data_IF_265272277473
#
_entry.id   IF_265272277473
#
_cell.length_a   1.000
_cell.length_b   1.000
_cell.length_c   1.000
_cell.angle_alpha   90.00
_cell.angle_beta   90.00
_cell.angle_gamma   90.00
#
_symmetry.space_group_name_H-M   'P 1'
#
loop_
_entity.id
_entity.type
_entity.pdbx_description
1 polymer ?
#
# COMPACT_ATOMS: atom_id res chain seq x y z
N UNK A 1 -31.39 -32.58 4.54
CA UNK A 1 -30.78 -33.39 3.41
C UNK A 1 -30.12 -32.32 2.59
N UNK A 2 -30.63 -31.37 1.91
CA UNK A 2 -31.08 -30.52 1.12
C UNK A 2 -29.62 -29.30 1.10
N UNK A 3 -29.67 -28.80 2.77
CA UNK A 3 -28.42 -27.80 3.12
C UNK A 3 -27.15 -28.39 3.07
N UNK A 4 -26.80 -29.94 3.19
CA UNK A 4 -25.40 -30.39 3.20
C UNK A 4 -25.33 -31.10 1.73
N UNK A 5 -25.98 -31.15 0.88
CA UNK A 5 -26.00 -31.29 -0.77
C UNK A 5 -25.07 -29.85 -0.91
N UNK A 6 -26.44 -28.93 -0.72
CA UNK A 6 -26.19 -27.55 -0.98
C UNK A 6 -24.22 -26.69 -0.59
N UNK A 7 -23.91 -27.53 0.72
CA UNK A 7 -22.80 -27.15 1.08
C UNK A 7 -21.57 -27.71 0.72
N UNK A 8 -21.89 -29.01 -0.10
CA UNK A 8 -20.97 -29.84 -0.91
C UNK A 8 -20.69 -29.15 -2.23
N UNK A 9 -22.05 -28.94 -2.79
CA UNK A 9 -21.93 -27.90 -4.06
C UNK A 9 -21.13 -26.86 -3.94
N UNK A 10 -21.21 -26.07 -2.66
CA UNK A 10 -20.11 -24.83 -2.01
C UNK A 10 -19.07 -24.97 -2.58
N UNK A 11 -18.66 -26.12 -1.77
CA UNK A 11 -16.91 -26.82 -1.45
C UNK A 11 -16.81 -26.97 -2.99
N UNK A 12 -17.26 -27.54 -3.99
CA UNK A 12 -16.71 -27.28 -5.36
C UNK A 12 -17.04 -26.56 -6.30
N UNK A 13 -17.63 -25.50 -5.48
CA UNK A 13 -17.62 -23.98 -6.46
C UNK A 13 -16.57 -23.29 -6.08
N UNK A 14 -15.93 -23.08 -4.59
CA UNK A 14 -15.05 -22.72 -4.06
C UNK A 14 -13.82 -23.62 -5.16
N UNK A 15 -13.18 -24.61 -4.88
CA UNK A 15 -12.73 -25.06 -5.75
C UNK A 15 -12.57 -24.64 -7.34
N UNK A 16 -13.45 -25.08 -7.61
CA UNK A 16 -13.79 -24.08 -9.42
C UNK A 16 -12.68 -22.64 -9.76
N UNK A 17 -13.40 -21.43 -8.79
CA UNK A 17 -13.18 -20.40 -8.59
C UNK A 17 -11.84 -20.13 -7.90
N UNK A 18 -11.39 -20.93 -6.98
CA UNK A 18 -9.98 -20.74 -6.47
C UNK A 18 -8.95 -21.42 -7.88
N UNK A 19 -9.37 -22.00 -8.74
CA UNK A 19 -9.16 -22.77 -9.75
C UNK A 19 -8.82 -21.80 -11.36
N UNK A 20 -9.89 -20.80 -11.19
CA UNK A 20 -9.91 -19.71 -11.97
C UNK A 20 -9.31 -18.80 -11.57
N UNK A 21 -8.83 -18.60 -10.17
CA UNK A 21 -7.87 -17.04 -9.82
C UNK A 21 -8.80 -15.82 -9.48
N UNK A 22 -10.60 -16.31 -9.23
CA UNK A 22 -11.46 -15.25 -8.69
C UNK A 22 -11.45 -15.44 -7.02
N UNK A 23 -10.40 -15.18 -6.85
CA UNK A 23 -10.19 -15.13 -5.16
C UNK A 23 -10.93 -14.11 -4.56
N UNK A 24 -11.36 -13.39 -4.82
CA UNK A 24 -12.42 -12.62 -4.16
C UNK A 24 -14.41 -13.15 -4.04
N UNK A 25 -14.20 -13.73 -5.44
CA UNK A 25 -15.66 -14.35 -5.56
C UNK A 25 -15.26 -15.95 -4.47
N UNK A 26 -14.33 -16.42 -4.80
CA UNK A 26 -14.37 -17.36 -3.82
C UNK A 26 -14.49 -17.17 -1.99
N UNK A 27 -13.81 -16.26 -1.66
CA UNK A 27 -14.02 -15.30 -0.71
C UNK A 27 -15.18 -15.10 -0.42
N UNK A 28 -16.08 -14.62 -1.08
CA UNK A 28 -17.88 -14.37 -1.16
C UNK A 28 -18.61 -15.51 -0.66
N UNK A 29 -18.22 -16.92 -1.41
CA UNK A 29 -18.66 -18.21 -1.13
C UNK A 29 -18.06 -18.52 -0.09
N UNK A 30 -16.84 -18.40 0.21
CA UNK A 30 -16.31 -19.28 1.78
C UNK A 30 -16.80 -18.34 2.62
N UNK A 31 -16.82 -16.94 3.12
CA UNK A 31 -17.49 -16.39 4.26
C UNK A 31 -19.29 -16.62 4.37
N UNK A 32 -19.79 -16.45 4.11
CA UNK A 32 -21.59 -17.05 3.09
C UNK A 32 -21.46 -18.75 3.55
N UNK A 33 -20.63 -19.40 3.16
CA UNK A 33 -20.77 -20.88 3.54
C UNK A 33 -20.21 -21.22 5.20
N UNK A 34 -19.13 -20.78 5.65
CA UNK A 34 -19.19 -20.69 7.28
C UNK A 34 -20.23 -19.96 7.78
N UNK A 35 -20.88 -19.11 7.47
CA UNK A 35 -21.81 -18.37 8.32
C UNK A 35 -23.02 -19.69 8.10
N UNK A 36 -23.29 -19.75 7.23
CA UNK A 36 -24.38 -21.70 7.33
C UNK A 36 -23.75 -22.40 7.77
N UNK A 37 -22.41 -22.75 8.28
CA UNK A 37 -21.72 -24.01 8.71
C UNK A 37 -22.09 -23.66 10.31
N UNK A 38 -21.90 -22.41 11.21
CA UNK A 38 -22.01 -21.53 12.50
C UNK A 38 -23.42 -21.92 12.65
N UNK A 39 -24.89 -21.76 11.84
CA UNK A 39 -25.94 -22.14 11.86
C UNK A 39 -26.59 -23.13 12.36
N UNK A 40 -25.71 -24.44 11.74
CA UNK A 40 -25.89 -25.72 12.11
C UNK A 40 -24.60 -26.48 12.80
N UNK A 41 -24.08 -25.95 13.97
CA UNK A 41 -23.36 -26.24 14.72
C UNK A 41 -23.97 -27.52 15.72
N UNK A 42 -23.33 -28.56 15.36
CA UNK A 42 -23.63 -29.83 16.08
C UNK A 42 -23.09 -31.09 15.34
N UNK A 43 -23.47 -31.14 13.59
CA UNK A 43 -23.09 -32.12 12.85
C UNK A 43 -21.75 -31.92 12.45
N UNK A 44 -20.60 -33.51 12.66
CA UNK A 44 -19.27 -34.32 12.35
C UNK A 44 -18.83 -33.70 10.49
N UNK A 45 -19.73 -33.78 9.94
CA UNK A 45 -19.80 -33.26 8.55
C UNK A 45 -19.11 -32.12 7.92
N UNK A 46 -20.37 -31.54 8.75
CA UNK A 46 -20.81 -29.68 8.38
C UNK A 46 -19.02 -28.89 9.19
N UNK A 47 -18.18 -30.02 10.18
CA UNK A 47 -17.26 -29.35 10.72
C UNK A 47 -16.12 -29.77 9.12
N UNK A 48 -16.06 -30.88 9.34
CA UNK A 48 -15.01 -31.39 8.24
C UNK A 48 -14.85 -30.59 6.60
N UNK A 49 -16.07 -30.08 6.59
CA UNK A 49 -15.99 -29.05 5.14
C UNK A 49 -16.06 -27.55 5.70
N UNK A 50 -16.21 -26.91 6.96
CA UNK A 50 -15.69 -25.69 7.82
C UNK A 50 -13.62 -25.86 7.44
N UNK A 51 -13.59 -26.95 8.06
CA UNK A 51 -11.82 -26.66 8.05
C UNK A 51 -11.40 -26.69 7.13
N UNK A 52 -12.16 -27.21 5.77
CA UNK A 52 -11.52 -27.09 4.58
C UNK A 52 -11.52 -25.60 3.89
N UNK A 53 -12.61 -25.26 3.87
CA UNK A 53 -13.05 -23.70 4.07
C UNK A 53 -11.98 -22.78 4.57
N UNK A 54 -11.84 -22.71 5.47
CA UNK A 54 -10.43 -21.89 6.23
C UNK A 54 -9.14 -22.72 6.18
N UNK A 55 -8.96 -23.41 5.11
CA UNK A 55 -7.69 -23.98 4.31
C UNK A 55 -7.77 -23.08 3.32
N UNK A 56 -8.58 -23.34 2.76
CA UNK A 56 -8.73 -22.44 1.51
C UNK A 56 -8.73 -20.88 1.25
N UNK A 57 -9.43 -20.09 2.57
CA UNK A 57 -8.84 -18.82 3.39
C UNK A 57 -7.85 -18.33 3.62
N UNK A 58 -7.44 -19.60 4.39
CA UNK A 58 -5.83 -19.40 4.19
C UNK A 58 -4.70 -19.16 2.76
N UNK A 59 -4.83 -20.51 2.34
CA UNK A 59 -4.62 -20.68 1.13
C UNK A 59 -4.74 -18.82 0.18
N UNK A 60 -5.62 -19.04 0.09
CA UNK A 60 -6.42 -17.36 -0.78
C UNK A 60 -5.19 -16.28 -0.44
N UNK A 61 -5.43 -16.03 0.95
CA UNK A 61 -4.75 -15.38 1.95
C UNK A 61 -3.36 -15.22 1.65
N UNK A 62 -2.52 -16.38 1.42
CA UNK A 62 -1.16 -16.11 1.19
C UNK A 62 -0.82 -15.89 -0.42
N UNK A 63 -1.58 -16.47 -1.42
CA UNK A 63 -1.75 -16.40 -2.91
C UNK A 63 -1.72 -14.65 -2.91
N UNK A 64 -2.68 -13.74 -2.47
CA UNK A 64 -3.08 -12.35 -2.57
C UNK A 64 -1.97 -12.07 -2.02
N UNK A 65 -1.18 -12.33 -0.93
CA UNK A 65 0.14 -11.52 -0.27
C UNK A 65 0.83 -11.51 -1.16
N UNK A 66 1.32 -12.84 -1.93
CA UNK A 66 2.08 -12.67 -2.95
C UNK A 66 2.21 -12.33 -3.70
N UNK A 67 0.92 -12.07 -4.67
CA UNK A 67 0.25 -11.37 -5.99
C UNK A 67 0.72 -9.79 -5.47
N UNK A 68 0.06 -9.32 -4.26
CA UNK A 68 0.22 -7.67 -4.13
C UNK A 68 1.65 -7.58 -4.11
N UNK A 69 2.84 -8.59 -3.38
CA UNK A 69 4.18 -7.76 -3.59
C UNK A 69 4.88 -7.69 -4.83
N UNK A 70 4.47 -8.87 -5.64
CA UNK A 70 4.88 -8.97 -6.92
C UNK A 70 4.32 -7.55 -7.74
N UNK A 71 3.55 -7.47 -7.30
CA UNK A 71 2.66 -5.89 -8.07
C UNK A 71 3.60 -4.65 -7.79
N UNK A 72 3.55 -4.36 -6.67
CA UNK A 72 4.07 -3.05 -5.93
C UNK A 72 5.83 -3.23 -5.99
N UNK A 73 6.50 -4.50 -6.22
CA UNK A 73 7.63 -4.45 -6.77
C UNK A 73 7.79 -4.74 -8.12
N UNK A 74 7.07 -4.57 -9.17
CA UNK A 74 7.52 -4.70 -10.16
C UNK A 74 8.05 -3.35 -10.95
N UNK A 75 9.22 -3.60 -11.95
CA UNK A 75 10.01 -3.13 -12.32
C UNK A 75 9.00 -1.83 -13.69
N UNK A 76 7.73 -2.68 -14.11
CA UNK A 76 7.00 -1.43 -15.09
C UNK A 76 5.81 -1.50 -14.07
N UNK A 77 6.39 -0.34 -12.97
CA UNK A 77 5.11 0.35 -12.04
C UNK A 77 4.70 1.33 -12.28
N UNK A 78 3.31 1.41 -12.87
CA UNK A 78 2.96 3.12 -13.69
C UNK A 78 2.87 3.93 -12.27
N UNK A 79 3.90 5.21 -12.20
CA UNK A 79 3.73 6.01 -11.07
C UNK A 79 2.41 6.61 -11.00
N UNK A 80 1.83 6.90 -10.33
CA UNK A 80 0.55 7.38 -9.91
C UNK A 80 0.73 8.80 -9.66
N UNK A 81 -0.08 9.97 -10.53
CA UNK A 81 0.15 11.00 -10.61
C UNK A 81 -1.34 11.55 -10.10
N UNK A 82 -1.27 12.07 -8.72
CA UNK A 82 -2.97 12.41 -8.32
C UNK A 82 -3.13 13.92 -8.75
N UNK A 83 -1.87 14.24 -9.13
CA UNK A 83 -2.02 15.66 -9.23
C UNK A 83 -2.58 16.21 -11.09
N UNK A 84 -2.41 14.96 -11.39
CA UNK A 84 -3.02 15.06 -13.01
C UNK A 84 -4.66 14.98 -13.40
N UNK A 85 -5.14 14.96 -12.00
CA UNK A 85 -6.94 15.19 -11.94
C UNK A 85 -6.96 16.36 -11.85
N UNK A 86 -6.01 17.17 -11.02
CA UNK A 86 -6.79 18.53 -10.53
C UNK A 86 -6.16 19.59 -11.41
N UNK A 87 -5.49 19.58 -12.20
CA UNK A 87 -4.99 20.49 -13.66
C UNK A 87 -5.30 20.28 -14.75
N UNK A 88 -7.12 19.82 -14.96
CA UNK A 88 -6.98 19.93 -16.61
C UNK A 88 -7.85 21.16 -17.46
N UNK A 89 -6.81 21.99 -17.05
CA UNK A 89 -7.05 23.38 -18.49
C UNK A 89 -6.44 23.20 -19.34
N UNK A 90 -5.07 22.13 -19.16
CA UNK A 90 -4.12 22.24 -20.95
C UNK A 90 -4.64 20.62 -21.26
N UNK A 91 -5.03 20.71 -22.57
CA UNK A 91 -5.30 19.66 -23.23
C UNK A 91 -4.18 18.67 -23.15
N UNK A 92 -4.66 17.35 -22.94
CA UNK A 92 -4.32 16.15 -23.24
C UNK A 92 -3.51 15.79 -24.01
N UNK A 93 -2.28 15.86 -24.68
CA UNK A 93 -1.61 15.42 -25.58
C UNK A 93 -2.02 14.00 -26.41
N UNK A 94 -2.56 13.72 -27.48
CA UNK A 94 -3.24 12.70 -28.33
C UNK A 94 -2.52 11.71 -28.73
N UNK A 95 -1.89 11.10 -27.83
CA UNK A 95 -0.50 10.07 -27.98
C UNK A 95 -1.47 8.63 -27.73
N UNK A 96 -1.30 7.73 -28.59
CA UNK A 96 -1.27 6.17 -28.35
C UNK A 96 -0.51 6.21 -26.74
N UNK A 97 0.47 6.13 -26.97
CA UNK A 97 1.39 6.21 -25.77
C UNK A 97 0.38 6.38 -23.94
N UNK A 98 0.18 7.50 -24.33
CA UNK A 98 -0.92 8.28 -22.89
C UNK A 98 -1.68 7.44 -22.88
N UNK A 99 -2.51 6.98 -23.52
CA UNK A 99 -4.02 6.24 -23.36
C UNK A 99 -3.11 4.48 -23.30
N UNK A 100 -2.65 3.65 -23.36
CA UNK A 100 -1.93 2.87 -23.18
C UNK A 100 -1.77 2.77 -21.27
N UNK A 101 -0.87 3.95 -21.18
CA UNK A 101 -1.03 3.70 -20.06
C UNK A 101 -1.83 4.35 -18.67
N UNK A 102 -2.74 5.02 -19.30
CA UNK A 102 -4.15 5.29 -18.53
C UNK A 102 -4.82 4.09 -18.31
N UNK A 103 -4.55 2.99 -19.45
CA UNK A 103 -4.99 1.90 -19.46
C UNK A 103 -4.43 0.59 -18.21
N UNK A 104 -3.22 0.63 -18.53
CA UNK A 104 -2.52 0.19 -17.71
C UNK A 104 -2.65 0.76 -16.09
N UNK A 105 -2.55 1.69 -15.85
CA UNK A 105 -2.65 2.37 -14.87
C UNK A 105 -4.02 1.80 -14.35
N UNK A 106 -4.97 1.81 -14.69
CA UNK A 106 -6.31 1.80 -14.30
C UNK A 106 -6.47 0.06 -14.38
N UNK A 107 -6.02 -0.75 -15.20
CA UNK A 107 -6.12 -2.45 -14.58
C UNK A 107 -5.18 -2.23 -13.09
N UNK A 108 -3.92 -1.74 -12.92
CA UNK A 108 -3.47 -2.02 -11.97
C UNK A 108 -3.67 -1.61 -10.61
N UNK A 109 -4.55 -0.15 -10.51
CA UNK A 109 -5.43 -0.03 -9.67
C UNK A 109 -6.51 -0.76 -9.22
N UNK A 110 -7.56 -1.25 -10.30
CA UNK A 110 -8.54 -2.27 -10.26
C UNK A 110 -7.75 -3.54 -9.07
N UNK A 111 -6.48 -4.14 -9.86
CA UNK A 111 -5.60 -5.11 -9.18
C UNK A 111 -5.57 -4.78 -7.82
N UNK A 112 -4.83 -3.89 -7.76
CA UNK A 112 -4.68 -3.90 -6.57
C UNK A 112 -5.83 -3.48 -5.19
N UNK A 113 -7.30 -3.19 -5.92
CA UNK A 113 -8.41 -2.85 -5.04
C UNK A 113 -8.95 -3.90 -4.37
N UNK A 114 -8.78 -5.06 -5.65
CA UNK A 114 -9.10 -6.37 -4.91
C UNK A 114 -8.59 -6.96 -4.23
N UNK A 115 -7.00 -7.04 -4.38
CA UNK A 115 -6.03 -7.55 -3.45
C UNK A 115 -6.04 -7.05 -2.52
N UNK A 116 -6.50 -5.68 -1.90
CA UNK A 116 -6.29 -5.39 -0.86
C UNK A 116 -8.05 -5.51 -0.11
N UNK A 117 -8.68 -4.98 -1.01
CA UNK A 117 -10.25 -6.33 -0.32
C UNK A 117 -9.83 -7.50 -0.02
N UNK A 118 -9.55 -7.93 -0.38
CA UNK A 118 -9.29 -9.78 0.17
C UNK A 118 -8.01 -9.66 0.95
N UNK A 119 -7.26 -8.85 1.11
CA UNK A 119 -5.88 -8.93 2.12
C UNK A 119 -6.79 -8.38 3.47
N UNK A 120 -7.76 -7.50 3.06
CA UNK A 120 -8.47 -6.86 4.47
C UNK A 120 -9.39 -7.87 5.30
N UNK A 121 -10.19 -8.95 4.54
CA UNK A 121 -10.80 -9.54 4.49
C UNK A 121 -10.06 -11.05 5.07
N UNK A 122 -8.89 -10.98 4.75
CA UNK A 122 -7.92 -12.41 5.76
C UNK A 122 -7.28 -11.87 6.75
N UNK A 123 -7.69 -10.07 6.95
CA UNK A 123 -6.49 -9.73 8.16
C UNK A 123 -5.07 -9.61 7.66
N UNK A 124 -4.64 -9.83 6.66
CA UNK A 124 -3.21 -10.44 6.42
C UNK A 124 -2.26 -9.07 6.02
N UNK A 125 -3.14 -7.90 6.11
CA UNK A 125 -2.60 -6.90 5.51
C UNK A 125 -0.98 -6.31 6.56
N UNK A 126 -0.81 -6.03 7.72
CA UNK A 126 0.29 -6.16 8.78
C UNK A 126 1.10 -7.01 7.57
N UNK A 127 1.28 -7.91 7.77
CA UNK A 127 2.14 -9.06 7.70
C UNK A 127 2.71 -8.69 6.20
N UNK A 128 1.82 -8.22 5.18
CA UNK A 128 2.34 -7.97 3.85
C UNK A 128 3.19 -6.33 3.84
N UNK A 129 2.08 -5.47 4.59
CA UNK A 129 2.92 -4.40 4.67
C UNK A 129 4.47 -4.44 5.16
N UNK A 130 4.42 -5.28 5.95
CA UNK A 130 6.10 -5.58 6.56
C UNK A 130 6.63 -6.15 5.60
N UNK A 131 6.95 -7.35 5.00
CA UNK A 131 7.13 -7.67 3.82
C UNK A 131 7.30 -6.88 2.47
N UNK A 132 6.49 -6.27 2.39
CA UNK A 132 6.99 -4.83 1.63
C UNK A 132 8.30 -4.13 2.12
N UNK A 133 8.10 -3.68 3.01
CA UNK A 133 9.36 -2.91 3.78
C UNK A 133 10.49 -3.46 3.55
N UNK A 134 10.31 -5.26 4.01
CA UNK A 134 11.67 -5.74 4.08
C UNK A 134 12.17 -5.64 2.42
N UNK A 135 11.46 -5.85 0.97
CA UNK A 135 11.68 -5.72 0.06
C UNK A 135 12.11 -4.17 -0.43
N UNK A 136 11.58 -3.69 0.01
CA UNK A 136 12.26 -1.99 -0.14
C UNK A 136 13.59 -1.91 0.65
N UNK A 137 13.68 -2.31 1.81
CA UNK A 137 15.18 -2.29 2.36
C UNK A 137 16.17 -3.12 1.56
N UNK A 138 15.66 -4.24 1.05
CA UNK A 138 16.93 -5.27 0.50
C UNK A 138 16.92 -4.45 -1.80
N UNK A 139 16.07 -4.12 -2.03
CA UNK A 139 16.40 -3.69 -2.99
C UNK A 139 17.11 -2.54 -2.87
N UNK A 140 17.04 -1.59 -1.71
CA UNK A 140 18.11 -0.11 -1.51
C UNK A 140 19.53 -1.01 -1.38
N UNK A 141 19.48 -2.01 -0.93
CA UNK A 141 20.87 -2.73 -0.44
C UNK A 141 21.45 -3.05 -2.05
N UNK A 142 20.86 -3.61 -2.60
CA UNK A 142 20.82 -4.20 -4.39
C UNK A 142 21.78 -3.13 -5.10
N UNK A 143 20.52 -1.79 -4.94
CA UNK A 143 20.87 -1.18 -5.98
C UNK A 143 22.68 -0.38 -5.41
N UNK A 144 22.65 0.01 -4.21
CA UNK A 144 23.98 0.35 -3.61
C UNK A 144 24.78 -0.26 -3.73
N UNK A 145 24.70 -1.99 -3.87
CA UNK A 145 25.81 -2.81 -3.88
C UNK A 145 26.60 -3.17 -5.01
N UNK A 146 25.25 -3.07 -6.41
CA UNK A 146 25.18 -2.76 -7.49
C UNK A 146 26.38 -1.76 -8.07
N UNK A 147 25.43 -0.71 -7.96
CA UNK A 147 25.91 0.40 -8.62
C UNK A 147 27.72 0.44 -7.92
N UNK A 148 28.10 0.20 -6.68
CA UNK A 148 29.44 0.19 -6.26
C UNK A 148 30.17 -1.01 -7.10
N UNK A 149 29.30 -1.74 -6.94
CA UNK A 149 30.84 -3.32 -7.71
C UNK A 149 30.48 -2.80 -9.24
N UNK A 150 29.04 -2.13 -9.82
CA UNK A 150 29.93 -1.79 -11.78
C UNK A 150 31.14 -0.46 -11.49
N UNK A 151 30.86 0.50 -10.72
CA UNK A 151 31.64 1.27 -10.79
C UNK A 151 33.48 0.83 -10.30
N UNK A 152 33.61 0.01 -9.31
CA UNK A 152 34.47 -0.24 -9.33
C UNK A 152 35.18 -1.17 -10.34
N UNK A 153 34.60 -2.20 -10.90
CA UNK A 153 34.68 -2.99 -11.92
C UNK A 153 35.00 -2.28 -13.23
N UNK A 154 34.27 -1.19 -13.70
CA UNK A 154 34.38 -0.12 -15.05
C UNK A 154 35.42 0.82 -14.77
N UNK A 155 36.20 1.11 -13.41
CA UNK A 155 37.43 1.80 -13.11
C UNK A 155 38.81 1.04 -13.47
N UNK A 156 39.42 1.65 -14.19
CA UNK A 156 40.68 1.28 -14.94
C UNK A 156 41.77 1.56 -13.44
N UNK A 157 41.08 2.07 -12.19
CA UNK A 157 42.48 2.35 -11.64
C UNK A 157 42.34 1.36 -10.20
N UNK A 158 41.33 1.19 -10.43
CA UNK A 158 41.24 -0.61 -8.94
C UNK A 158 41.65 -1.55 -9.79
N UNK A 159 43.01 -2.36 -8.80
CA UNK A 159 43.08 -3.78 -8.75
C UNK A 159 42.10 -4.45 -8.20
N UNK A 160 41.82 -5.43 -9.19
CA UNK A 160 41.08 -6.45 -9.06
C UNK A 160 41.34 -7.50 -7.84
N UNK A 161 42.94 -7.75 -7.73
CA UNK A 161 43.13 -8.26 -6.54
C UNK A 161 43.33 -7.82 -4.91
N UNK A 162 42.87 -6.23 -4.87
CA UNK A 162 42.82 -5.81 -4.19
C UNK A 162 41.98 -6.38 -2.53
N UNK A 163 42.05 -6.57 -1.43
CA UNK A 163 41.46 -7.56 -0.54
C UNK A 163 40.16 -6.70 0.07
N UNK A 164 39.75 -6.05 -0.46
CA UNK A 164 38.53 -5.26 0.27
C UNK A 164 37.73 -4.08 -0.67
N UNK A 165 36.78 -4.06 -0.86
CA UNK A 165 35.77 -3.33 -1.74
C UNK A 165 35.90 -2.21 -1.10
N UNK A 166 36.37 -1.67 0.33
CA UNK A 166 36.82 -0.43 0.94
C UNK A 166 37.88 0.15 0.31
N UNK A 167 38.93 -0.52 0.04
CA UNK A 167 40.07 -0.01 -0.57
C UNK A 167 39.94 0.63 -1.65
N UNK A 168 39.79 -0.88 -2.76
CA UNK A 168 38.69 -0.48 -4.19
C UNK A 168 38.26 1.04 -4.14
N UNK A 169 36.59 1.08 -3.06
CA UNK A 169 36.38 2.74 -3.35
C UNK A 169 37.31 3.65 -3.14
N UNK A 170 38.21 3.71 -1.97
CA UNK A 170 39.24 4.51 -1.70
C UNK A 170 39.99 5.49 -2.90
N UNK A 171 40.44 3.80 -3.90
CA UNK A 171 41.55 4.06 -5.15
C UNK A 171 40.72 5.08 -6.42
N UNK A 172 39.89 4.91 -6.32
CA UNK A 172 38.58 5.66 -7.48
C UNK A 172 38.34 6.77 -7.51
N UNK A 173 38.94 7.72 -8.59
CA UNK A 173 39.23 8.94 -8.71
C UNK A 173 37.64 10.06 -7.76
N UNK A 174 37.94 11.29 -8.00
CA UNK A 174 36.87 11.87 -7.49
C UNK A 174 35.64 12.18 -8.04
N UNK A 175 36.06 11.88 -9.03
CA UNK A 175 35.26 12.00 -10.32
C UNK A 175 34.17 10.60 -10.48
N UNK A 176 34.89 9.74 -10.73
CA UNK A 176 34.41 8.14 -10.97
C UNK A 176 33.62 7.91 -9.10
N UNK A 177 33.73 8.44 -7.81
CA UNK A 177 33.11 8.34 -6.80
C UNK A 177 32.13 9.11 -6.84
N UNK A 178 32.40 10.33 -7.09
CA UNK A 178 31.19 11.55 -7.30
C UNK A 178 30.29 10.70 -8.52
N UNK A 179 30.36 10.09 -9.43
CA UNK A 179 29.24 9.10 -10.41
C UNK A 179 28.68 8.36 -9.82
N UNK A 180 29.48 7.59 -8.88
CA UNK A 180 28.97 6.51 -8.16
C UNK A 180 27.89 6.96 -7.46
N UNK A 181 28.09 8.32 -6.48
CA UNK A 181 27.19 8.60 -5.93
C UNK A 181 25.84 9.32 -6.66
N UNK A 182 26.24 9.90 -7.63
CA UNK A 182 25.16 10.34 -8.24
C UNK A 182 23.86 9.28 -8.55
N UNK A 183 25.26 8.00 -9.15
CA UNK A 183 23.97 6.98 -9.90
C UNK A 183 23.09 6.24 -8.56
N UNK A 184 23.61 5.79 -7.68
CA UNK A 184 23.14 5.71 -6.21
C UNK A 184 21.80 6.63 -5.76
N UNK A 185 21.92 7.56 -5.89
CA UNK A 185 20.95 8.71 -5.65
C UNK A 185 20.10 8.33 -6.73
N UNK A 186 20.07 8.71 -8.37
CA UNK A 186 19.19 8.27 -9.35
C UNK A 186 18.49 7.05 -9.05
N UNK A 187 18.85 5.77 -8.78
CA UNK A 187 18.26 4.60 -8.56
C UNK A 187 17.51 4.94 -7.04
N UNK A 188 17.51 5.24 -5.92
CA UNK A 188 16.88 5.03 -4.64
C UNK A 188 16.00 6.17 -4.92
N UNK A 189 16.13 7.07 -5.91
CA UNK A 189 15.15 8.10 -6.22
C UNK A 189 14.01 7.60 -6.70
N UNK A 190 14.31 6.47 -7.90
CA UNK A 190 13.51 5.51 -8.24
C UNK A 190 12.88 4.53 -7.38
N UNK A 191 12.95 4.08 -6.26
CA UNK A 191 12.36 3.47 -5.28
C UNK A 191 11.72 3.98 -4.29
N UNK A 192 12.12 5.17 -3.86
CA UNK A 192 11.43 6.15 -3.44
C UNK A 192 9.88 6.64 -3.72
N UNK A 193 10.23 6.90 -5.64
CA UNK A 193 8.84 7.13 -6.21
C UNK A 193 7.83 6.11 -6.39
N UNK A 194 8.34 5.18 -6.37
CA UNK A 194 7.57 4.33 -6.62
C UNK A 194 6.89 3.99 -5.24
N UNK A 195 7.62 4.09 -4.12
CA UNK A 195 6.77 3.79 -2.44
C UNK A 195 5.86 4.67 -2.58
N UNK A 196 6.28 6.08 -2.70
CA UNK A 196 5.64 7.29 -2.67
C UNK A 196 3.97 7.12 -3.55
N UNK A 197 4.25 6.41 -4.81
CA UNK A 197 2.82 6.16 -5.90
C UNK A 197 2.32 5.33 -5.26
N UNK A 198 2.90 4.21 -4.61
CA UNK A 198 1.90 2.78 -3.88
C UNK A 198 1.17 3.57 -2.62
N UNK A 199 1.88 4.36 -1.72
CA UNK A 199 1.02 5.45 -0.58
C UNK A 199 -0.06 6.11 -1.42
N UNK A 200 0.21 6.95 -2.29
CA UNK A 200 -0.78 7.85 -2.85
C UNK A 200 -2.00 6.86 -3.29
N UNK A 201 -2.00 5.83 -4.32
CA UNK A 201 -2.74 4.97 -4.30
C UNK A 201 -3.82 4.37 -3.58
N UNK A 202 -2.85 3.99 -1.75
CA UNK A 202 -3.70 3.09 -0.89
C UNK A 202 -4.49 4.49 -0.32
N UNK A 203 -3.71 5.55 -0.75
CA UNK A 203 -4.77 6.37 0.45
C UNK A 203 -6.08 7.18 -0.29
N UNK A 204 -5.79 7.63 -1.82
CA UNK A 204 -6.95 7.48 -2.55
C UNK A 204 -7.87 6.26 -2.98
N UNK A 205 -7.21 5.21 -2.70
CA UNK A 205 -8.62 4.10 -2.56
C UNK A 205 -8.94 4.02 -1.24
N UNK A 206 -8.62 4.20 0.12
CA UNK A 206 -9.06 4.35 1.11
C UNK A 206 -9.97 5.42 1.56
N UNK A 207 -9.96 6.39 0.87
CA UNK A 207 -10.46 7.99 1.21
C UNK A 207 -9.54 8.33 2.48
N UNK A 208 -8.91 8.01 2.68
CA UNK A 208 -8.11 8.74 4.34
C UNK A 208 -7.49 9.60 3.51
N UNK A 209 -7.50 11.00 3.39
CA UNK A 209 -6.34 12.02 3.59
C UNK A 209 -5.19 11.91 3.53
N UNK A 210 -4.74 11.76 2.21
CA UNK A 210 -3.12 11.89 3.03
C UNK A 210 -2.91 12.88 2.91
N UNK A 211 -2.40 13.59 4.29
CA UNK A 211 -2.31 14.71 4.65
C UNK A 211 -1.45 15.54 3.73
N UNK A 212 -2.01 16.22 2.73
CA UNK A 212 -1.47 17.22 1.85
C UNK A 212 -1.17 18.39 3.26
N UNK A 213 -0.02 18.49 3.48
CA UNK A 213 0.08 19.91 4.31
C UNK A 213 0.39 21.46 3.20
N UNK A 214 -1.15 21.59 3.98
CA UNK A 214 -1.82 22.44 3.30
C UNK A 214 -2.24 23.09 5.07
N UNK A 215 -1.88 22.68 5.62
CA UNK A 215 -2.13 23.32 7.41
C UNK A 215 -0.87 25.01 7.78
N UNK A 216 -0.50 25.40 6.61
CA UNK A 216 0.35 26.81 7.37
C UNK A 216 -0.36 27.49 6.00
N UNK A 217 -1.30 28.40 6.79
CA UNK A 217 -1.91 29.43 5.77
C UNK A 217 -3.52 30.04 6.35
N UNK A 218 -3.85 29.75 7.59
CA UNK A 218 -4.73 31.13 7.93
C UNK A 218 -4.66 31.49 9.55
N UNK A 219 -4.04 32.01 9.76
CA UNK A 219 -3.83 32.70 10.83
C UNK A 219 -4.29 34.09 10.89
N UNK A 220 -5.37 34.52 9.93
CA UNK A 220 -5.71 35.95 9.72
C UNK A 220 -7.45 36.03 10.67
N UNK A 221 -6.88 36.21 12.18
CA UNK A 221 -7.99 36.78 12.95
C UNK A 221 -9.05 37.79 12.40
N UNK A 222 -10.07 37.93 12.69
CA UNK A 222 -10.88 39.01 11.91
C UNK A 222 -11.09 39.35 13.46
N UNK A 223 -10.79 40.99 13.90
CA UNK A 223 -11.05 41.93 14.95
C UNK A 223 -12.50 42.00 15.22
N UNK A 224 -12.87 41.36 16.41
CA UNK A 224 -13.87 42.27 17.55
C UNK A 224 -14.04 43.97 17.07
N UNK A 225 -15.48 44.23 16.57
CA UNK A 225 -16.32 45.22 16.71
C UNK A 225 -17.76 44.87 17.18
N UNK A 226 -18.43 44.59 18.29
CA UNK A 226 -19.64 45.09 18.33
C UNK A 226 -19.94 46.78 18.90
N UNK A 227 -21.35 47.15 18.65
CA UNK A 227 -22.30 46.25 18.99
C UNK A 227 -23.77 46.76 18.59
N UNK A 228 -25.27 46.84 18.50
CA UNK A 228 -25.97 47.08 18.85
C UNK A 228 -27.53 45.78 18.84
N UNK A 229 -28.35 45.30 19.66
CA UNK A 229 -29.60 44.87 20.16
C UNK A 229 -30.43 44.10 19.13
N UNK A 230 -30.78 43.20 19.46
CA UNK A 230 -32.41 43.09 20.69
C UNK A 230 -32.88 41.62 20.50
N UNK A 231 -33.20 41.43 21.61
CA UNK A 231 -34.25 40.64 22.17
C UNK A 231 -34.07 38.91 22.52
N UNK A 232 -34.03 38.48 23.58
CA UNK A 232 -34.26 37.48 24.15
C UNK A 232 -35.89 36.85 23.54
N UNK A 233 -35.58 35.71 23.47
CA UNK A 233 -37.02 35.24 24.14
C UNK A 233 -36.96 33.18 23.85
N UNK A 234 -36.96 32.75 24.86
CA UNK A 234 -36.73 31.23 25.13
C UNK A 234 -38.17 30.68 25.56
N UNK A 235 -38.35 29.92 24.52
CA UNK A 235 -39.34 28.20 25.36
C UNK A 235 -39.04 27.16 24.59
N UNK A 236 -39.55 25.83 24.87
CA UNK A 236 -39.56 24.55 24.60
C UNK A 236 -40.27 23.97 24.17
N UNK A 237 -40.17 22.65 23.47
CA UNK A 237 -41.74 21.70 23.24
C UNK A 237 -42.95 21.24 21.99
N UNK A 238 -41.97 20.41 21.32
CA UNK A 238 -43.93 20.08 20.76
C UNK A 238 -42.90 18.50 20.02
N UNK A 239 -42.90 17.45 21.62
CA UNK A 239 -43.14 15.99 20.77
C UNK A 239 -44.41 15.51 19.93
N UNK A 240 -44.39 15.00 18.88
CA UNK A 240 -45.12 13.99 18.68
C UNK A 240 -44.22 13.34 17.40
N UNK A 241 -44.16 11.61 18.39
CA UNK A 241 -44.36 10.39 17.69
C UNK A 241 -44.21 10.39 16.12
N UNK A 242 -43.16 9.68 15.71
CA UNK A 242 -43.32 8.42 14.59
C UNK A 242 -42.58 7.57 14.26
N UNK A 243 -42.77 6.56 15.36
CA UNK A 243 -41.68 4.75 14.97
C UNK A 243 -41.52 4.62 13.31
N UNK A 244 -40.15 4.85 13.19
CA UNK A 244 -39.34 4.10 12.07
C UNK A 244 -38.44 3.15 11.96
N UNK A 245 -38.40 1.76 11.95
CA UNK A 245 -37.05 0.95 12.27
C UNK A 245 -36.21 1.16 10.97
N UNK A 246 -35.10 1.27 12.20
CA UNK A 246 -33.30 1.37 11.58
C UNK A 246 -32.70 0.83 11.81
N UNK A 247 -33.07 -0.57 12.46
CA UNK A 247 -31.84 -1.32 13.09
C UNK A 247 -31.21 -2.03 11.94
N UNK A 248 -30.14 -1.32 11.29
CA UNK A 248 -29.56 -2.20 10.06
C UNK A 248 -27.82 -1.15 9.97
N UNK A 249 -28.01 0.59 9.84
CA UNK A 249 -26.84 0.80 9.78
C UNK A 249 -25.01 1.10 10.47
N UNK A 250 -25.56 0.58 11.99
CA UNK A 250 -24.46 0.10 13.05
C UNK A 250 -23.42 -0.34 12.49
N UNK A 251 -23.42 -2.24 11.67
CA UNK A 251 -22.32 -2.92 11.32
C UNK A 251 -21.52 -1.95 10.01
N UNK A 252 -22.03 -1.00 9.02
CA UNK A 252 -21.44 -0.50 7.96
C UNK A 252 -20.91 0.49 8.09
N UNK A 253 -20.87 1.08 9.38
CA UNK A 253 -20.39 2.45 9.60
C UNK A 253 -19.21 1.86 10.71
N UNK A 254 -19.20 1.18 11.42
CA UNK A 254 -17.98 0.36 12.16
C UNK A 254 -17.14 -0.33 11.68
N UNK A 255 -17.76 -0.88 10.26
CA UNK A 255 -17.11 -1.55 8.99
C UNK A 255 -15.81 -0.48 8.44
N UNK A 256 -16.44 0.58 7.94
CA UNK A 256 -16.00 1.64 7.26
C UNK A 256 -15.22 2.26 8.59
N UNK A 257 -15.41 2.52 9.21
CA UNK A 257 -14.45 3.27 10.32
C UNK A 257 -13.49 2.28 10.55
N UNK A 258 -13.54 0.95 11.01
CA UNK A 258 -12.63 0.34 11.38
C UNK A 258 -11.89 0.09 9.81
N UNK A 259 -11.91 0.20 9.09
CA UNK A 259 -11.24 0.21 7.67
C UNK A 259 -10.98 1.36 7.10
N UNK A 260 -11.07 2.63 7.65
CA UNK A 260 -10.58 3.98 7.17
C UNK A 260 -9.34 3.91 8.43
N UNK A 261 -9.64 3.21 9.64
CA UNK A 261 -8.28 3.13 11.28
C UNK A 261 -7.52 2.00 10.58
N UNK A 262 -7.70 1.07 9.91
CA UNK A 262 -6.58 0.24 9.56
C UNK A 262 -5.91 0.77 8.10
N UNK A 263 -6.55 1.54 7.43
CA UNK A 263 -6.01 2.34 6.64
C UNK A 263 -5.21 3.69 6.73
N UNK A 264 -5.36 4.19 7.91
CA UNK A 264 -4.68 5.40 7.99
C UNK A 264 -3.60 4.65 8.98
N UNK A 265 -3.35 3.41 9.59
CA UNK A 265 -1.93 2.35 10.27
C UNK A 265 -1.38 2.26 8.82
N UNK A 266 -2.07 2.07 7.73
CA UNK A 266 -1.11 1.06 6.89
C UNK A 266 -0.08 2.50 6.22
N UNK A 267 -1.01 3.75 6.38
CA UNK A 267 -0.46 4.68 5.49
C UNK A 267 0.72 5.17 6.21
N UNK A 268 0.62 5.45 7.29
CA UNK A 268 1.53 5.76 8.68
C UNK A 268 2.41 4.48 8.74
N UNK A 269 2.15 3.32 8.60
CA UNK A 269 3.49 2.05 8.39
C UNK A 269 4.25 2.40 7.33
N UNK A 270 3.89 3.04 5.97
CA UNK A 270 4.33 3.43 4.96
C UNK A 270 4.83 4.49 4.93
N UNK A 271 4.65 5.60 5.40
CA UNK A 271 5.00 6.68 5.37
C UNK A 271 6.65 6.41 6.12
N UNK A 272 6.34 5.80 7.71
CA UNK A 272 7.55 5.23 8.31
C UNK A 272 8.42 4.45 7.44
N UNK A 273 7.90 3.86 7.18
CA UNK A 273 9.06 3.04 5.41
C UNK A 273 9.87 3.84 5.20
N UNK A 274 9.16 4.73 4.23
CA UNK A 274 9.72 5.72 3.25
C UNK A 274 10.73 6.83 4.30
N UNK A 275 10.34 7.20 5.30
CA UNK A 275 11.59 7.95 6.32
C UNK A 275 12.34 6.91 6.80
N UNK A 276 12.42 5.96 7.14
CA UNK A 276 13.22 4.66 7.27
C UNK A 276 14.14 4.51 6.23
N UNK A 277 13.56 4.16 5.17
CA UNK A 277 14.60 4.25 4.11
C UNK A 277 15.44 5.27 3.55
N UNK A 278 14.93 6.61 3.67
CA UNK A 278 15.46 7.87 3.42
C UNK A 278 16.44 7.98 4.71
N UNK A 279 16.46 7.62 6.32
CA UNK A 279 17.26 7.86 7.01
C UNK A 279 18.67 6.59 6.45
N UNK A 280 18.10 5.50 6.59
CA UNK A 280 19.15 3.97 5.66
C UNK A 280 19.92 4.72 4.99
N UNK A 281 19.26 5.07 3.46
CA UNK A 281 20.13 5.54 2.37
C UNK A 281 20.75 6.64 2.88
N UNK A 282 20.61 7.42 4.11
CA UNK A 282 21.36 8.59 4.01
C UNK A 282 22.46 8.03 5.36
N UNK A 283 22.25 7.02 5.95
CA UNK A 283 23.29 6.05 6.62
C UNK A 283 24.72 5.90 5.40
N UNK A 284 23.85 4.85 4.81
CA UNK A 284 25.06 4.57 4.06
C UNK A 284 25.73 5.10 3.13
N UNK A 285 25.08 6.51 2.87
CA UNK A 285 25.68 7.61 1.86
C UNK A 285 27.03 7.96 2.88
N UNK A 286 26.90 8.61 3.91
CA UNK A 286 27.64 8.96 5.22
C UNK A 286 28.29 8.18 5.09
N UNK A 287 28.19 6.54 5.77
CA UNK A 287 29.58 6.17 5.66
C UNK A 287 30.67 5.76 4.35
N UNK A 288 30.09 5.85 2.80
CA UNK A 288 30.86 5.95 1.80
C UNK A 288 31.63 6.98 1.90
N UNK A 289 31.27 8.56 2.23
CA UNK A 289 31.81 9.35 2.26
C UNK A 289 32.77 9.32 3.69
N UNK A 290 32.41 8.52 4.89
CA UNK A 290 33.49 8.49 6.17
C UNK A 290 34.44 7.36 5.65
N UNK A 291 34.30 6.42 4.76
CA UNK A 291 35.04 5.69 4.23
C UNK A 291 36.17 6.44 3.37
N UNK A 292 35.98 7.72 2.87
CA UNK A 292 36.91 8.43 1.94
C UNK A 292 37.61 9.61 2.76
N UNK A 293 37.12 10.06 3.97
CA UNK A 293 37.40 11.33 4.93
C UNK A 293 38.52 10.51 5.77
N UNK A 294 38.76 9.66 6.46
CA UNK A 294 39.81 9.13 7.11
C UNK A 294 41.28 9.43 6.49
N UNK A 295 41.33 10.18 5.14
CA UNK A 295 42.41 10.15 4.86
C UNK A 295 43.44 11.61 4.68
N UNK A 296 42.10 12.63 4.98
CA UNK A 296 42.83 14.07 4.73
C UNK A 296 43.21 14.58 6.44
#
# INVERSE_FOLDING_TARGET
MVQIEDLKHTESSVEALVHGHDYTGALDVIDRALTTIHQMTGIHCVRAVGDKLLAYRSFIGVQMAARFTSVVTSPDWPFFDAAQKNNSTTQPPSSLAYQRLQLKQKETTEEMQQLMDALFRVDLVPDVMAKYRGHMTDEIKIVVKTVVSETIATSSTCDPAAPDVSSQLRALSSEEFLNCVQMIFEHLLVVLQRAMSVQTMLAHMYNVAAKSDAAVADTSEPRRDAPAAAAADWSPDSDTDASVHDEGGGSERLGEWQEKKKASKIIKELEDAIRKTCEFSQRSVSNLFGVRKEVQ
#
